data_IF_095343643954
#
_entry.id   IF_095343643954
#
_cell.length_a   1.000
_cell.length_b   1.000
_cell.length_c   1.000
_cell.angle_alpha   90.00
_cell.angle_beta   90.00
_cell.angle_gamma   90.00
#
_symmetry.space_group_name_H-M   'P 1'
#
loop_
_entity.id
_entity.type
_entity.pdbx_description
1 polymer ?
#
# COMPACT_ATOMS: atom_id res chain seq x y z
N UNK A 1 -14.64 25.25 -5.29
CA UNK A 1 -13.82 25.24 -6.41
C UNK A 1 -13.50 23.78 -6.67
N UNK A 2 -13.93 23.32 -7.53
CA UNK A 2 -13.30 22.16 -8.39
C UNK A 2 -11.96 22.45 -8.73
N UNK A 3 -11.28 21.87 -8.42
CA UNK A 3 -9.60 21.87 -9.40
C UNK A 3 -9.23 20.39 -10.17
N UNK A 4 -8.85 20.94 -10.94
CA UNK A 4 -8.86 19.69 -12.50
C UNK A 4 -7.37 19.58 -12.32
N UNK A 5 -7.31 18.20 -11.97
CA UNK A 5 -5.79 17.42 -12.26
C UNK A 5 -5.36 17.18 -13.25
N UNK A 6 -4.08 17.57 -14.13
CA UNK A 6 -3.74 16.97 -15.74
C UNK A 6 -2.72 16.41 -15.38
N UNK A 7 -2.12 14.78 -15.67
CA UNK A 7 -0.70 14.52 -15.47
C UNK A 7 0.02 14.49 -16.49
N UNK A 8 1.16 14.81 -16.57
CA UNK A 8 1.91 14.77 -17.94
C UNK A 8 3.50 14.55 -17.14
N UNK A 9 3.90 13.10 -17.89
CA UNK A 9 4.78 12.89 -17.61
C UNK A 9 6.07 13.81 -18.75
N UNK A 10 7.31 14.43 -17.70
CA UNK A 10 8.07 15.57 -17.95
C UNK A 10 9.49 14.55 -18.17
N UNK A 11 10.58 14.95 -19.00
CA UNK A 11 12.09 14.95 -18.97
C UNK A 11 12.63 15.50 -17.86
N UNK A 12 13.58 14.96 -17.19
CA UNK A 12 14.06 15.61 -15.47
C UNK A 12 14.13 16.98 -15.63
N UNK A 13 14.73 16.92 -17.17
CA UNK A 13 15.68 18.71 -17.05
C UNK A 13 14.63 19.25 -17.33
N UNK A 14 13.57 19.29 -17.92
CA UNK A 14 12.56 20.83 -17.53
C UNK A 14 12.33 20.77 -16.82
N UNK A 15 11.95 19.97 -15.57
CA UNK A 15 11.29 20.25 -14.24
C UNK A 15 11.91 21.24 -13.63
N UNK A 16 12.84 22.07 -13.57
CA UNK A 16 13.03 23.53 -13.26
C UNK A 16 12.73 24.41 -13.92
N UNK A 17 12.63 24.51 -15.27
CA UNK A 17 12.64 25.88 -16.33
C UNK A 17 10.85 25.85 -16.58
N UNK A 18 10.06 24.80 -15.84
CA UNK A 18 8.63 24.07 -17.14
C UNK A 18 7.64 25.06 -16.24
N UNK A 19 7.51 25.63 -15.04
CA UNK A 19 6.69 26.42 -14.18
C UNK A 19 6.66 27.87 -14.33
N UNK A 20 8.17 28.15 -14.68
CA UNK A 20 8.12 29.65 -14.98
C UNK A 20 7.53 29.79 -16.54
N UNK A 21 7.96 28.74 -17.71
CA UNK A 21 7.94 28.81 -18.61
C UNK A 21 6.01 29.03 -19.02
N UNK A 22 5.39 28.18 -18.07
CA UNK A 22 4.08 28.20 -18.35
C UNK A 22 3.33 29.37 -17.61
N UNK A 23 3.94 29.94 -16.56
CA UNK A 23 3.69 31.18 -16.55
C UNK A 23 4.02 32.55 -17.48
N UNK A 24 5.14 32.19 -17.81
CA UNK A 24 5.40 33.49 -18.93
C UNK A 24 4.61 33.33 -20.03
N UNK A 25 4.22 32.50 -20.66
CA UNK A 25 3.37 32.10 -21.84
C UNK A 25 1.98 32.56 -21.34
N UNK A 26 1.15 32.15 -20.34
CA UNK A 26 0.27 32.58 -19.91
C UNK A 26 -0.17 33.79 -19.65
N UNK A 27 1.02 34.57 -18.97
CA UNK A 27 1.03 36.16 -19.35
C UNK A 27 1.04 36.58 -20.34
N UNK A 28 2.00 36.09 -21.04
CA UNK A 28 2.07 36.78 -22.46
C UNK A 28 0.69 36.46 -22.82
N UNK A 29 -0.20 35.49 -22.97
CA UNK A 29 -1.77 35.33 -23.63
C UNK A 29 -2.70 35.56 -22.67
N UNK A 30 -2.77 36.58 -21.84
CA UNK A 30 -3.30 37.47 -21.39
C UNK A 30 -3.95 36.84 -19.83
N UNK A 31 -3.74 35.76 -19.87
CA UNK A 31 -4.99 34.47 -19.16
C UNK A 31 -4.52 34.53 -17.86
N UNK A 32 -5.49 35.86 -17.68
CA UNK A 32 -5.66 36.37 -15.87
C UNK A 32 -6.13 35.53 -14.94
N UNK A 33 -7.09 34.55 -15.11
CA UNK A 33 -7.39 33.57 -14.40
C UNK A 33 -6.27 32.56 -13.61
N UNK A 34 -5.16 32.39 -14.17
CA UNK A 34 -3.89 31.33 -13.73
C UNK A 34 -2.98 32.14 -13.67
N UNK A 35 -2.82 33.04 -12.74
CA UNK A 35 -2.01 34.30 -12.33
C UNK A 35 -1.61 33.45 -10.91
N UNK A 36 -2.41 32.72 -9.91
CA UNK A 36 -2.64 31.57 -9.07
C UNK A 36 -2.16 30.50 -8.91
N UNK A 37 -2.10 29.95 -10.39
CA UNK A 37 -1.07 28.47 -10.66
C UNK A 37 -0.49 28.16 -9.59
N UNK A 38 -0.46 26.94 -8.65
CA UNK A 38 0.45 26.01 -8.51
C UNK A 38 0.69 24.91 -9.18
N UNK A 39 1.76 24.08 -9.14
CA UNK A 39 2.51 23.37 -9.56
C UNK A 39 2.76 22.46 -8.98
N UNK A 40 1.74 21.27 -8.47
CA UNK A 40 2.44 19.48 -7.63
C UNK A 40 3.54 18.97 -8.43
N UNK A 41 4.96 19.06 -7.95
CA UNK A 41 5.19 18.06 -8.37
C UNK A 41 5.31 16.70 -7.28
N UNK A 42 5.61 15.88 -7.84
CA UNK A 42 5.51 14.56 -7.20
C UNK A 42 6.28 13.66 -8.32
N UNK A 43 7.49 13.18 -7.27
CA UNK A 43 8.83 12.22 -7.58
C UNK A 43 7.84 11.14 -7.16
N UNK A 44 8.11 9.93 -8.54
CA UNK A 44 7.73 8.37 -8.58
C UNK A 44 8.75 7.43 -8.90
N UNK A 45 8.47 6.44 -8.62
CA UNK A 45 9.24 5.42 -9.22
C UNK A 45 10.60 5.15 -8.79
N UNK A 46 10.81 5.55 -7.25
CA UNK A 46 12.05 5.67 -6.32
C UNK A 46 12.02 4.31 -5.60
N UNK A 47 11.77 3.32 -5.48
CA UNK A 47 11.37 2.31 -4.21
C UNK A 47 12.59 1.97 -4.22
N UNK A 48 13.11 1.84 -3.20
CA UNK A 48 14.33 1.43 -2.34
C UNK A 48 15.63 2.04 -3.46
N UNK A 49 15.78 3.58 -3.55
CA UNK A 49 16.41 4.25 -4.09
C UNK A 49 17.99 4.46 -3.26
N UNK A 50 17.24 4.53 -2.22
CA UNK A 50 18.41 4.99 -0.43
C UNK A 50 18.02 3.76 0.55
N UNK A 51 18.61 3.70 1.42
CA UNK A 51 18.20 2.81 2.87
C UNK A 51 19.36 3.51 3.86
N UNK A 52 18.57 3.36 4.90
CA UNK A 52 19.66 3.52 6.19
C UNK A 52 18.85 2.76 7.14
N UNK A 53 19.72 2.07 8.51
CA UNK A 53 19.36 1.56 9.67
C UNK A 53 18.81 3.12 10.72
N UNK A 54 17.74 2.55 11.77
CA UNK A 54 17.67 3.60 12.59
C UNK A 54 18.19 4.60 13.27
N UNK A 55 19.00 4.66 12.48
CA UNK A 55 20.40 6.08 12.92
C UNK A 55 20.00 7.24 12.25
N UNK A 56 20.13 8.07 13.25
CA UNK A 56 19.22 9.78 12.29
C UNK A 56 20.57 10.50 11.49
N UNK A 57 22.14 9.68 11.62
CA UNK A 57 23.05 10.48 10.83
C UNK A 57 23.14 9.50 9.59
N UNK A 58 22.99 8.21 9.73
CA UNK A 58 22.75 7.85 8.45
C UNK A 58 21.70 8.04 7.47
N UNK A 59 19.64 8.16 8.44
CA UNK A 59 19.15 8.80 7.64
C UNK A 59 19.26 10.06 6.74
N UNK A 60 20.69 11.32 8.00
CA UNK A 60 20.42 12.14 7.18
C UNK A 60 21.59 11.98 5.91
N UNK A 61 22.50 11.31 5.48
CA UNK A 61 23.43 11.08 4.66
C UNK A 61 21.99 10.92 3.44
N UNK A 62 21.32 9.24 3.79
CA UNK A 62 20.36 8.73 2.88
C UNK A 62 19.65 9.76 2.29
N UNK A 63 19.17 10.75 2.89
CA UNK A 63 18.33 12.03 2.56
C UNK A 63 18.93 12.29 1.80
N UNK A 64 20.21 13.38 1.91
CA UNK A 64 20.83 13.94 0.61
C UNK A 64 21.52 13.12 -0.75
N UNK A 65 21.40 12.23 -0.71
CA UNK A 65 21.65 11.26 -1.89
C UNK A 65 20.35 11.39 -2.20
N UNK A 66 19.38 10.69 -1.89
CA UNK A 66 17.71 11.40 -2.13
C UNK A 66 17.70 12.28 -2.98
N UNK A 67 17.74 13.29 -2.24
CA UNK A 67 17.51 14.79 -2.82
C UNK A 67 18.62 14.93 -3.94
N UNK A 68 19.81 14.86 -4.17
CA UNK A 68 20.66 14.53 -5.00
C UNK A 68 20.20 13.79 -6.19
N UNK A 69 20.04 12.62 -6.02
CA UNK A 69 18.86 11.69 -7.31
C UNK A 69 18.11 12.36 -7.89
N UNK A 70 17.39 13.07 -7.62
CA UNK A 70 16.11 13.72 -7.59
C UNK A 70 16.17 15.25 -8.44
N UNK A 71 17.29 15.74 -8.34
CA UNK A 71 17.95 17.40 -8.61
C UNK A 71 17.34 18.12 -7.43
N UNK A 72 16.98 17.55 -6.50
CA UNK A 72 16.55 18.42 -5.28
C UNK A 72 18.03 19.09 -4.29
N UNK A 73 17.89 20.18 -3.94
CA UNK A 73 18.80 20.39 -2.85
C UNK A 73 18.07 20.24 -1.59
N UNK A 74 18.83 20.41 -0.44
CA UNK A 74 18.26 19.92 1.09
C UNK A 74 17.39 21.62 1.10
N UNK A 75 17.92 22.89 0.78
CA UNK A 75 17.54 24.24 0.61
C UNK A 75 15.66 24.21 -0.16
N UNK A 76 15.36 23.05 -0.79
CA UNK A 76 14.18 22.78 -1.43
C UNK A 76 13.51 23.42 -0.06
N UNK A 77 13.70 22.84 1.04
CA UNK A 77 12.82 22.86 2.08
C UNK A 77 12.68 24.42 2.47
N UNK A 78 13.44 25.50 1.98
CA UNK A 78 13.19 26.68 2.56
C UNK A 78 12.26 27.60 1.17
N UNK A 79 12.05 26.46 0.51
CA UNK A 79 11.06 27.16 -1.06
C UNK A 79 10.13 26.00 -1.18
N UNK A 80 9.12 26.02 -0.07
CA UNK A 80 7.68 25.73 -0.49
C UNK A 80 7.35 24.87 0.77
N UNK A 81 6.21 23.38 0.50
CA UNK A 81 6.15 23.51 1.02
C UNK A 81 6.39 21.49 0.81
N UNK A 82 6.86 20.48 1.38
CA UNK A 82 7.56 19.85 0.71
C UNK A 82 7.23 18.27 1.56
N UNK A 83 6.68 17.00 0.89
CA UNK A 83 6.52 15.55 1.68
C UNK A 83 7.39 14.90 0.79
N UNK A 84 7.70 13.80 1.67
CA UNK A 84 8.26 12.87 1.48
C UNK A 84 7.89 11.34 2.44
N UNK A 85 7.58 10.47 1.82
CA UNK A 85 7.20 9.00 2.26
C UNK A 85 8.52 8.18 3.07
N UNK A 86 8.19 8.57 4.36
CA UNK A 86 9.63 7.71 4.86
C UNK A 86 9.22 6.20 5.75
N UNK A 87 9.81 5.37 4.91
CA UNK A 87 9.69 3.88 5.14
C UNK A 87 10.46 2.87 6.50
N UNK A 88 9.92 2.07 6.82
CA UNK A 88 10.61 0.70 8.15
C UNK A 88 10.24 -0.18 7.87
N UNK A 89 11.38 -1.05 7.08
CA UNK A 89 11.08 -2.03 6.69
C UNK A 89 11.57 -3.88 7.52
N UNK A 90 10.82 -4.52 8.04
CA UNK A 90 11.48 -5.80 9.51
C UNK A 90 11.35 -6.42 8.60
N UNK A 91 12.25 -7.18 8.23
CA UNK A 91 12.51 -8.62 7.30
C UNK A 91 12.60 -9.69 8.51
N UNK A 92 12.18 -11.02 8.11
CA UNK A 92 11.74 -12.13 9.16
C UNK A 92 13.34 -12.65 9.12
N UNK A 93 13.34 -13.28 10.12
CA UNK A 93 14.41 -14.75 10.09
C UNK A 93 13.80 -15.48 8.50
N UNK A 94 14.85 -16.51 7.99
CA UNK A 94 14.76 -16.97 6.94
C UNK A 94 13.60 -17.87 7.19
N UNK A 95 13.07 -18.87 6.26
CA UNK A 95 12.05 -19.23 6.11
C UNK A 95 10.61 -18.64 6.70
N UNK A 96 10.80 -17.44 7.38
CA UNK A 96 9.44 -16.64 8.04
C UNK A 96 8.51 -15.78 7.19
N UNK A 97 7.36 -15.81 7.35
CA UNK A 97 6.73 -14.36 6.91
C UNK A 97 6.42 -13.53 8.03
N UNK A 98 7.04 -12.42 8.00
CA UNK A 98 5.73 -11.39 9.00
C UNK A 98 4.47 -11.07 8.05
N UNK A 99 3.19 -10.66 9.61
CA UNK A 99 2.37 -10.24 9.44
C UNK A 99 1.96 -9.39 10.26
N UNK A 100 1.07 -8.20 9.97
CA UNK A 100 0.68 -7.13 11.08
C UNK A 100 -0.72 -7.67 12.01
N UNK A 101 -0.29 -7.67 13.43
CA UNK A 101 -1.09 -7.95 13.84
C UNK A 101 -2.31 -6.60 14.30
N UNK A 102 -3.41 -6.91 13.90
CA UNK A 102 -4.84 -6.11 14.19
C UNK A 102 -4.90 -5.27 15.36
N UNK A 103 -4.48 -5.99 16.54
CA UNK A 103 -4.94 -5.07 17.64
C UNK A 103 -3.87 -4.41 18.33
N UNK A 104 -2.81 -4.35 17.64
CA UNK A 104 -1.48 -3.88 17.84
C UNK A 104 -1.40 -2.49 16.77
N UNK A 105 -2.48 -2.02 15.66
CA UNK A 105 -2.25 -1.15 14.90
C UNK A 105 -2.63 0.30 16.02
N UNK A 106 -3.35 0.73 17.41
CA UNK A 106 -3.52 1.49 17.78
C UNK A 106 -1.65 1.83 18.68
N UNK A 107 -1.00 0.64 19.30
CA UNK A 107 -0.04 0.87 19.86
C UNK A 107 1.55 1.51 18.87
N UNK A 108 0.90 0.69 17.71
CA UNK A 108 1.85 1.32 16.81
C UNK A 108 1.74 2.60 16.15
N UNK A 109 0.67 3.15 15.97
CA UNK A 109 0.48 4.61 15.59
C UNK A 109 0.71 5.56 17.19
N UNK A 110 0.20 5.22 18.02
CA UNK A 110 0.74 5.89 19.50
C UNK A 110 2.52 5.87 19.55
N UNK A 111 3.16 4.71 19.12
CA UNK A 111 4.18 4.47 19.04
C UNK A 111 4.83 5.85 18.22
N UNK A 112 4.65 5.57 16.68
CA UNK A 112 5.40 5.91 15.58
C UNK A 112 4.97 7.83 15.40
N UNK A 113 3.54 7.72 15.59
CA UNK A 113 3.20 9.24 15.91
C UNK A 113 3.53 10.01 17.02
N UNK A 114 3.99 9.55 17.97
CA UNK A 114 3.99 10.33 19.43
C UNK A 114 3.02 10.73 20.17
N UNK A 115 1.76 10.34 19.76
CA UNK A 115 0.20 11.13 20.11
C UNK A 115 -0.20 10.04 21.23
N UNK A 116 -1.25 10.99 22.23
CA UNK A 116 -1.65 10.40 23.09
C UNK A 116 -2.70 8.71 22.84
N UNK A 117 -2.44 7.35 24.02
CA UNK A 117 -3.27 6.41 23.41
C UNK A 117 -4.71 6.53 23.11
N UNK A 118 -5.10 7.51 24.10
CA UNK A 118 -6.60 7.72 23.50
C UNK A 118 -6.84 8.12 22.05
N UNK A 119 -5.76 9.35 21.64
CA UNK A 119 -5.60 9.78 20.33
C UNK A 119 -5.82 8.43 19.56
N UNK A 120 -4.70 7.55 19.36
CA UNK A 120 -4.37 6.68 19.06
C UNK A 120 -5.52 5.59 18.45
N UNK A 121 -5.98 5.19 20.03
CA UNK A 121 -7.17 4.39 19.61
C UNK A 121 -8.24 5.39 19.00
N UNK A 122 -8.78 6.23 19.02
CA UNK A 122 -9.57 7.23 18.39
C UNK A 122 -9.45 6.82 17.34
N UNK A 123 -8.45 6.84 16.57
CA UNK A 123 -7.89 7.24 14.94
C UNK A 123 -8.31 5.84 14.33
N UNK A 124 -7.74 4.80 15.77
CA UNK A 124 -7.96 3.67 14.96
C UNK A 124 -9.33 2.26 15.32
N UNK A 125 -10.54 3.53 15.21
CA UNK A 125 -11.62 2.64 15.94
C UNK A 125 -12.03 2.49 14.57
N UNK A 126 -12.82 1.67 14.45
CA UNK A 126 -13.52 0.67 13.11
C UNK A 126 -14.60 1.88 12.81
N UNK A 127 -15.00 2.11 11.61
CA UNK A 127 -16.20 2.97 10.85
C UNK A 127 -15.44 4.47 11.03
N UNK A 128 -14.21 4.75 11.18
CA UNK A 128 -13.63 6.12 10.95
C UNK A 128 -13.26 6.51 9.61
N UNK A 129 -13.71 7.29 9.23
CA UNK A 129 -13.35 7.81 7.60
C UNK A 129 -12.30 7.74 7.29
N UNK A 130 -11.31 7.74 8.14
CA UNK A 130 -9.36 8.18 8.24
C UNK A 130 -8.81 6.87 8.45
N UNK A 131 -9.72 6.09 8.58
CA UNK A 131 -8.57 4.39 9.04
C UNK A 131 -9.60 3.28 8.21
N UNK A 132 -8.54 2.78 7.10
CA UNK A 132 -8.83 1.71 6.52
C UNK A 132 -8.15 0.52 6.84
N UNK A 133 -8.98 -0.74 6.93
CA UNK A 133 -8.03 -2.54 7.27
C UNK A 133 -7.92 -2.56 6.47
N UNK A 134 -6.75 -3.16 5.68
CA UNK A 134 -6.14 -4.27 4.73
C UNK A 134 -5.96 -5.33 5.07
N UNK A 135 -7.01 -5.92 5.48
CA UNK A 135 -7.38 -8.00 6.09
C UNK A 135 -6.18 -8.54 5.07
N UNK A 136 -5.76 -9.09 6.11
CA UNK A 136 -4.34 -10.07 4.86
C UNK A 136 -5.35 -11.93 4.57
N UNK A 137 -5.50 -12.05 3.71
CA UNK A 137 -6.12 -13.19 3.20
C UNK A 137 -7.64 -14.06 4.05
N UNK A 138 -8.56 -12.77 4.12
CA UNK A 138 -9.73 -12.87 5.23
C UNK A 138 -9.05 -13.18 6.41
N UNK A 139 -8.18 -13.21 7.15
CA UNK A 139 -7.79 -13.48 8.32
C UNK A 139 -7.98 -11.86 9.26
N UNK A 140 -9.09 -11.60 9.81
CA UNK A 140 -9.14 -10.57 10.73
C UNK A 140 -8.89 -10.46 11.83
N UNK A 141 -7.89 -10.68 12.21
CA UNK A 141 -7.03 -10.41 13.23
C UNK A 141 -5.67 -9.96 12.39
N UNK A 142 -5.61 -10.42 11.09
CA UNK A 142 -3.84 -10.08 10.32
C UNK A 142 -4.74 -9.16 9.42
N UNK A 143 -4.19 -7.86 9.83
CA UNK A 143 -4.37 -6.77 9.21
C UNK A 143 -2.89 -5.70 8.35
N UNK A 144 -3.10 -5.19 7.51
CA UNK A 144 -2.52 -3.95 7.81
C UNK A 144 -3.18 -2.45 7.59
N UNK A 145 -2.96 -1.54 7.79
CA UNK A 145 -4.17 -0.65 7.64
C UNK A 145 -3.93 0.81 6.91
N UNK A 146 -4.24 1.87 6.67
CA UNK A 146 -3.92 2.98 6.16
C UNK A 146 -4.71 4.31 6.82
N UNK A 147 -4.20 5.25 7.79
CA UNK A 147 -4.75 6.03 8.17
C UNK A 147 -4.32 7.65 7.46
N UNK A 148 -5.39 8.35 7.90
CA UNK A 148 -4.90 9.70 7.71
C UNK A 148 -4.87 10.45 8.74
N UNK A 149 -4.64 10.63 9.76
CA UNK A 149 -5.12 11.20 11.09
C UNK A 149 -5.63 12.67 10.88
N UNK A 150 -5.01 13.36 10.08
CA UNK A 150 -6.05 14.96 9.89
C UNK A 150 -5.28 15.59 11.24
N UNK A 151 -5.74 17.02 12.01
CA UNK A 151 -5.23 17.95 12.33
C UNK A 151 -5.38 17.98 13.74
N UNK A 152 -5.89 16.97 13.82
CA UNK A 152 -5.75 16.71 15.81
C UNK A 152 -5.11 15.09 16.10
N UNK A 153 -4.72 14.36 15.14
CA UNK A 153 -3.41 13.51 15.51
C UNK A 153 -2.43 13.00 14.60
N UNK A 154 -2.13 13.96 13.98
CA UNK A 154 -0.58 14.43 13.33
C UNK A 154 0.42 13.67 14.24
N UNK A 155 0.48 14.17 15.58
CA UNK A 155 1.89 14.04 16.14
C UNK A 155 2.73 15.31 16.34
N UNK A 156 3.84 14.66 16.78
CA UNK A 156 5.26 15.01 16.54
C UNK A 156 5.52 15.55 15.21
N UNK A 157 5.89 14.31 14.22
CA UNK A 157 5.85 14.65 13.09
C UNK A 157 5.14 15.11 12.29
N UNK A 158 3.85 15.88 12.33
CA UNK A 158 3.51 16.05 11.45
C UNK A 158 2.80 15.47 10.26
N UNK A 159 2.54 13.94 10.59
CA UNK A 159 2.00 13.01 9.55
C UNK A 159 1.26 13.21 9.02
N UNK A 160 0.80 13.16 7.70
CA UNK A 160 -0.22 13.52 6.42
C UNK A 160 -0.76 12.33 5.99
N UNK A 161 -0.15 11.30 6.15
CA UNK A 161 -0.45 9.75 5.80
C UNK A 161 0.55 8.51 6.91
N UNK A 162 -0.24 7.73 7.05
CA UNK A 162 0.31 6.40 7.69
C UNK A 162 -0.21 5.13 7.51
N UNK A 163 0.56 4.31 6.80
CA UNK A 163 0.13 2.67 6.43
C UNK A 163 1.17 1.81 6.85
N UNK A 164 0.75 0.51 7.07
CA UNK A 164 1.12 -0.74 7.69
C UNK A 164 0.65 -1.62 6.23
N UNK A 165 1.34 -2.05 5.91
CA UNK A 165 1.08 -3.08 4.65
C UNK A 165 2.54 -4.21 4.88
N UNK A 166 2.72 -5.48 4.21
CA UNK A 166 3.58 -6.53 3.63
C UNK A 166 3.91 -6.94 2.34
N UNK A 167 5.10 -6.62 2.05
CA UNK A 167 5.79 -6.84 0.75
C UNK A 167 5.05 -8.29 0.25
N UNK A 168 4.47 -9.09 0.78
CA UNK A 168 3.36 -10.17 -0.14
C UNK A 168 2.53 -9.91 -0.97
N UNK A 169 2.04 -8.51 -0.99
CA UNK A 169 1.28 -7.92 -1.60
C UNK A 169 1.81 -7.55 -3.33
N UNK A 170 3.00 -7.15 -3.49
CA UNK A 170 4.02 -7.09 -4.53
C UNK A 170 3.49 -8.10 -5.52
N UNK A 171 3.59 -9.52 -5.29
CA UNK A 171 3.50 -10.74 -5.69
C UNK A 171 2.58 -10.24 -7.08
N UNK A 172 1.31 -9.94 -6.49
CA UNK A 172 0.17 -10.02 -6.91
C UNK A 172 -0.42 -8.28 -7.59
N UNK A 173 0.24 -7.51 -7.34
CA UNK A 173 0.21 -6.18 -7.97
C UNK A 173 0.29 -6.14 -9.29
N UNK A 174 -1.06 -5.24 -9.32
CA UNK A 174 -1.48 -4.68 -10.88
C UNK A 174 -1.67 -3.33 -10.84
N UNK A 175 0.31 -2.53 -11.24
CA UNK A 175 -0.26 -1.37 -11.23
C UNK A 175 -0.67 -0.42 -13.00
N UNK A 176 -1.30 -1.40 -13.65
CA UNK A 176 -1.63 -1.29 -14.40
C UNK A 176 -3.26 -1.33 -14.38
N UNK A 177 -3.83 -2.17 -14.01
CA UNK A 177 -5.44 -2.42 -13.86
C UNK A 177 -6.51 -1.81 -13.09
N UNK A 178 -7.15 -1.91 -13.42
CA UNK A 178 -8.77 -1.20 -12.15
C UNK A 178 -8.50 -1.21 -11.07
N UNK A 179 -7.86 -2.32 -10.44
CA UNK A 179 -8.00 -2.67 -9.18
C UNK A 179 -6.25 -2.59 -9.00
N UNK A 180 -5.81 -2.20 -8.05
CA UNK A 180 -4.46 -2.12 -7.35
C UNK A 180 -3.77 -3.57 -7.30
N UNK A 181 -4.44 -4.64 -7.23
CA UNK A 181 -3.95 -6.09 -7.02
C UNK A 181 -4.65 -6.82 -8.56
N UNK A 182 -4.04 -8.07 -8.58
CA UNK A 182 -5.15 -8.88 -10.25
C UNK A 182 -6.10 -9.42 -9.14
N UNK A 183 -7.05 -9.19 -10.00
CA UNK A 183 -8.65 -9.94 -9.93
C UNK A 183 -9.02 -10.22 -11.06
N UNK A 184 -10.02 -11.38 -9.98
CA UNK A 184 -11.25 -11.93 -11.20
C UNK A 184 -12.76 -11.44 -10.61
N UNK A 185 -13.19 -11.58 -11.96
CA UNK A 185 -14.33 -11.15 -11.88
C UNK A 185 -15.86 -12.21 -12.23
N UNK A 186 -16.89 -12.05 -11.49
CA UNK A 186 -18.13 -13.05 -11.90
C UNK A 186 -17.68 -13.76 -13.52
N UNK A 187 -17.75 -12.57 -14.14
CA UNK A 187 -18.25 -13.05 -15.58
C UNK A 187 -17.12 -13.87 -16.03
N UNK A 188 -15.82 -13.50 -15.85
CA UNK A 188 -14.72 -14.17 -15.96
C UNK A 188 -14.76 -15.86 -15.20
N UNK A 189 -14.98 -15.73 -14.24
CA UNK A 189 -15.52 -16.99 -12.96
C UNK A 189 -16.82 -18.18 -13.91
N UNK A 190 -17.63 -17.43 -14.68
CA UNK A 190 -18.67 -18.41 -15.24
C UNK A 190 -18.27 -18.21 -17.05
N UNK A 191 -17.11 -18.11 -17.10
CA UNK A 191 -16.62 -17.90 -19.05
C UNK A 191 -16.61 -19.09 -19.58
N UNK A 192 -16.29 -19.36 -20.86
CA UNK A 192 -16.46 -20.63 -21.69
C UNK A 192 -15.35 -21.73 -20.66
N UNK A 193 -14.15 -21.03 -20.30
CA UNK A 193 -13.36 -22.28 -20.08
C UNK A 193 -13.29 -22.20 -18.22
N UNK A 194 -13.81 -23.26 -17.59
CA UNK A 194 -13.32 -23.36 -16.07
C UNK A 194 -12.31 -24.29 -16.01
N UNK A 195 -11.80 -24.37 -14.99
CA UNK A 195 -11.59 -23.27 -14.23
C UNK A 195 -10.99 -22.05 -14.98
N UNK A 196 -11.01 -20.72 -14.77
CA UNK A 196 -10.34 -19.82 -15.41
C UNK A 196 -9.18 -19.99 -15.50
N UNK A 197 -8.18 -19.51 -16.64
CA UNK A 197 -6.71 -19.91 -16.32
C UNK A 197 -6.01 -18.64 -14.88
N UNK A 198 -6.98 -18.21 -14.90
CA UNK A 198 -6.36 -16.74 -13.57
C UNK A 198 -5.91 -18.01 -12.17
N UNK A 199 -7.06 -18.87 -12.31
CA UNK A 199 -7.12 -19.34 -11.23
C UNK A 199 -5.81 -20.69 -11.20
N UNK A 200 -5.16 -21.32 -11.96
CA UNK A 200 -4.26 -21.79 -12.35
C UNK A 200 -3.08 -21.03 -12.08
N UNK A 201 -2.68 -19.83 -12.38
CA UNK A 201 -2.04 -18.88 -12.57
C UNK A 201 -1.62 -18.60 -11.13
N UNK A 202 -2.88 -17.83 -10.30
CA UNK A 202 -2.64 -17.88 -8.62
C UNK A 202 -2.04 -19.32 -8.13
N UNK A 203 -2.42 -20.58 -8.29
CA UNK A 203 -1.85 -21.89 -7.92
C UNK A 203 -0.73 -21.88 -7.50
N UNK A 204 -0.07 -21.86 -9.59
CA UNK A 204 1.48 -21.95 -9.44
C UNK A 204 1.73 -20.62 -9.22
N UNK A 205 1.36 -19.36 -8.84
CA UNK A 205 2.22 -18.20 -8.06
C UNK A 205 2.41 -18.36 -6.66
N UNK A 206 1.33 -19.14 -6.09
CA UNK A 206 1.30 -19.31 -4.38
C UNK A 206 2.02 -20.32 -3.94
N UNK A 207 2.25 -21.63 -4.64
CA UNK A 207 3.25 -22.71 -4.88
C UNK A 207 4.48 -22.11 -4.67
N UNK A 208 4.83 -22.08 -6.20
CA UNK A 208 6.55 -20.89 -6.28
C UNK A 208 6.65 -20.18 -5.19
N UNK A 209 6.02 -19.41 -4.40
CA UNK A 209 5.79 -18.28 -3.32
C UNK A 209 6.50 -18.87 -2.28
N UNK A 210 6.04 -19.80 -1.79
CA UNK A 210 6.30 -21.09 -0.46
C UNK A 210 7.62 -20.80 -0.72
N UNK A 211 8.61 -21.12 -1.44
CA UNK A 211 10.26 -21.50 -2.03
C UNK A 211 10.66 -20.16 -1.98
N UNK A 212 10.23 -19.39 -2.23
CA UNK A 212 11.15 -18.24 -2.76
C UNK A 212 10.42 -16.58 -1.96
N UNK A 213 9.56 -16.27 -1.13
CA UNK A 213 8.43 -15.17 -1.04
C UNK A 213 8.79 -15.31 0.35
N UNK A 214 9.92 -14.22 1.08
CA UNK A 214 9.14 -14.42 2.30
C UNK A 214 7.85 -12.70 2.71
N UNK A 215 7.62 -12.59 2.91
CA UNK A 215 6.74 -11.38 3.74
C UNK A 215 7.33 -10.59 4.55
N UNK A 216 7.52 -9.68 4.44
CA UNK A 216 8.25 -8.41 5.39
C UNK A 216 6.94 -7.47 5.46
N UNK A 217 7.27 -7.30 6.67
CA UNK A 217 6.72 -6.22 7.61
C UNK A 217 6.87 -4.49 7.26
N UNK A 218 6.66 -3.91 6.56
CA UNK A 218 6.95 -2.43 5.91
C UNK A 218 5.77 -1.20 6.82
N UNK A 219 5.99 -0.41 7.59
CA UNK A 219 5.36 0.97 7.83
C UNK A 219 5.90 1.74 6.79
N UNK A 220 5.04 2.81 6.41
CA UNK A 220 5.54 4.10 5.71
C UNK A 220 4.59 4.77 6.35
N UNK A 221 5.43 6.33 6.46
CA UNK A 221 5.15 7.54 7.19
C UNK A 221 5.22 8.63 6.04
N UNK A 222 4.42 10.12 5.57
CA UNK A 222 4.28 10.81 4.88
C UNK A 222 4.34 12.02 5.58
N UNK A 223 5.61 12.67 5.91
CA UNK A 223 5.91 13.50 6.84
C UNK A 223 6.43 14.78 5.97
N UNK A 224 6.28 16.33 6.22
CA UNK A 224 7.23 17.08 6.02
C UNK A 224 8.67 16.86 5.94
N UNK A 225 9.21 17.57 4.94
CA UNK A 225 10.41 16.91 4.49
C UNK A 225 11.77 17.20 5.61
N UNK A 226 11.41 18.08 6.61
CA UNK A 226 12.22 18.29 7.65
C UNK A 226 11.87 17.43 9.00
N UNK A 227 10.77 16.65 8.72
CA UNK A 227 11.13 15.22 9.60
C UNK A 227 11.43 14.16 9.28
N UNK A 228 11.74 13.93 8.03
CA UNK A 228 12.31 12.93 7.37
C UNK A 228 13.58 11.80 7.51
N UNK A 229 14.00 13.07 8.79
CA UNK A 229 15.73 11.94 9.16
C UNK A 229 15.33 11.82 10.73
N UNK A 230 14.02 12.12 11.50
CA UNK A 230 13.83 11.71 12.55
C UNK A 230 12.76 10.83 12.68
N UNK A 231 11.63 10.44 11.96
CA UNK A 231 10.72 9.76 11.69
C UNK A 231 11.26 8.50 11.98
N UNK A 232 10.41 7.46 12.46
CA UNK A 232 10.94 5.59 12.15
C UNK A 232 12.45 5.55 12.76
N UNK A 233 13.14 6.97 13.53
CA UNK A 233 14.85 6.30 14.14
C UNK A 233 14.40 5.74 15.08
N UNK A 234 13.34 6.47 16.77
CA UNK A 234 13.20 5.83 17.46
C UNK A 234 12.01 5.48 17.98
N UNK A 235 12.29 4.03 17.29
CA UNK A 235 10.90 2.80 17.67
C UNK A 235 11.22 2.01 18.60
N UNK A 236 10.54 1.98 19.99
CA UNK A 236 10.76 0.86 20.85
C UNK A 236 10.35 -0.83 19.99
N UNK A 237 11.33 -1.80 19.86
CA UNK A 237 11.53 -2.76 19.18
C UNK A 237 10.61 -3.67 20.13
N UNK A 238 10.06 -3.55 21.60
CA UNK A 238 9.01 -3.98 21.98
C UNK A 238 7.72 -4.26 21.48
N UNK A 239 7.36 -3.37 21.54
CA UNK A 239 5.70 -2.76 20.52
C UNK A 239 6.23 -3.25 18.84
N UNK A 240 7.43 -3.01 18.14
CA UNK A 240 7.44 -3.61 17.06
C UNK A 240 7.07 -5.40 17.16
N UNK A 241 8.07 -5.85 17.49
CA UNK A 241 7.82 -7.26 18.14
C UNK A 241 6.57 -7.60 18.54
N UNK A 242 5.73 -7.20 19.08
CA UNK A 242 4.16 -7.44 20.22
C UNK A 242 3.60 -7.04 18.93
N UNK A 243 3.58 -6.60 17.89
CA UNK A 243 2.92 -5.79 17.12
C UNK A 243 2.30 -6.72 15.36
N UNK A 244 3.73 -7.81 15.20
CA UNK A 244 3.91 -8.48 14.54
C UNK A 244 3.31 -9.90 14.98
N UNK A 245 2.91 -10.82 13.78
CA UNK A 245 2.59 -12.01 13.61
C UNK A 245 4.06 -12.71 12.55
N UNK A 246 4.26 -14.02 13.33
CA UNK A 246 5.29 -14.69 12.38
C UNK A 246 5.04 -15.96 11.98
N UNK A 247 5.01 -16.43 10.78
CA UNK A 247 4.56 -17.60 10.34
C UNK A 247 5.73 -18.41 9.20
N UNK A 248 5.57 -19.62 9.48
CA UNK A 248 6.48 -20.46 8.39
C UNK A 248 6.25 -19.39 7.17
N UNK A 249 7.11 -19.52 6.03
CA UNK A 249 6.96 -19.56 4.33
C UNK A 249 5.49 -20.25 3.66
N UNK A 250 6.11 -21.45 4.35
CA UNK A 250 5.64 -23.25 3.76
C UNK A 250 4.09 -22.67 4.27
N UNK A 251 3.85 -22.46 5.90
CA UNK A 251 2.33 -22.50 5.94
C UNK A 251 1.69 -21.40 5.45
N UNK A 252 2.14 -20.15 5.69
CA UNK A 252 1.26 -18.82 4.93
C UNK A 252 1.11 -18.62 3.69
N UNK A 253 1.89 -19.42 2.64
CA UNK A 253 1.30 -19.37 1.28
C UNK A 253 1.02 -20.99 1.03
N UNK A 254 1.07 -21.77 1.62
CA UNK A 254 0.18 -22.94 1.29
C UNK A 254 -1.33 -23.13 2.03
N UNK A 255 -1.79 -22.20 3.16
CA UNK A 255 -3.38 -21.76 3.50
C UNK A 255 -3.82 -20.69 2.42
N UNK A 256 -2.87 -19.95 1.65
CA UNK A 256 -3.43 -19.57 0.14
C UNK A 256 -3.90 -20.20 -0.82
N UNK A 257 -2.63 -21.40 -0.59
CA UNK A 257 -3.56 -22.34 -2.06
C UNK A 257 -4.06 -23.34 -1.83
N UNK A 258 -5.04 -23.74 -0.61
CA UNK A 258 -5.37 -24.75 0.22
C UNK A 258 -6.88 -24.34 -0.43
N UNK A 259 -6.79 -22.59 -0.12
CA UNK A 259 -8.16 -21.89 -0.22
C UNK A 259 -8.62 -21.92 -1.77
N UNK A 260 -7.55 -21.46 -2.39
CA UNK A 260 -7.55 -21.61 -4.35
C UNK A 260 -7.81 -22.84 -4.67
N UNK A 261 -7.62 -23.66 -4.24
CA UNK A 261 -7.88 -25.28 -4.57
C UNK A 261 -8.96 -25.43 -4.58
N UNK A 262 -10.07 -25.12 -3.18
CA UNK A 262 -11.12 -25.20 -2.67
C UNK A 262 -12.08 -24.75 -3.62
N UNK A 263 -11.93 -23.53 -3.72
CA UNK A 263 -12.73 -22.69 -4.49
C UNK A 263 -12.26 -22.69 -6.01
N UNK A 264 -11.36 -23.48 -6.47
CA UNK A 264 -11.24 -24.08 -7.98
C UNK A 264 -12.23 -25.50 -8.12
N UNK A 265 -12.09 -26.46 -6.97
CA UNK A 265 -12.92 -27.33 -6.86
C UNK A 265 -14.73 -26.98 -7.20
N UNK A 266 -14.92 -26.22 -6.23
CA UNK A 266 -16.29 -25.73 -6.10
C UNK A 266 -16.64 -25.37 -7.95
N UNK A 267 -15.60 -24.40 -8.37
CA UNK A 267 -16.52 -23.58 -9.76
C UNK A 267 -15.92 -25.02 -11.06
N UNK A 268 -15.24 -26.02 -10.44
CA UNK A 268 -15.38 -26.84 -11.66
C UNK A 268 -16.63 -27.84 -11.44
N UNK A 269 -17.00 -27.73 -10.15
CA UNK A 269 -18.18 -28.85 -10.34
C UNK A 269 -19.38 -28.04 -10.61
N UNK A 270 -19.84 -26.56 -10.10
CA UNK A 270 -21.00 -25.38 -10.84
C UNK A 270 -20.99 -25.54 -12.65
N UNK A 271 -19.86 -26.14 -13.37
CA UNK A 271 -19.40 -26.32 -15.00
C UNK A 271 -19.94 -27.60 -15.13
N UNK A 272 -19.69 -28.42 -14.39
CA UNK A 272 -20.00 -30.00 -15.28
C UNK A 272 -21.44 -29.77 -14.60
N UNK A 273 -22.08 -28.97 -13.76
CA UNK A 273 -23.87 -28.99 -13.54
C UNK A 273 -24.42 -28.69 -14.98
N UNK A 274 -25.84 -29.04 -14.92
CA UNK A 274 -26.45 -28.99 -15.89
C UNK A 274 -26.77 -26.98 -16.29
N UNK A 275 -27.00 -26.33 -17.10
CA UNK A 275 -26.87 -25.07 -17.62
C UNK A 275 -27.87 -24.31 -16.89
N UNK A 276 -29.28 -25.18 -16.78
CA UNK A 276 -30.75 -24.85 -16.25
C UNK A 276 -30.31 -24.21 -14.73
N UNK A 277 -29.33 -25.09 -13.29
CA UNK A 277 -29.24 -25.44 -12.36
C UNK A 277 -27.91 -23.86 -12.15
N UNK A 278 -27.19 -23.31 -13.02
CA UNK A 278 -26.36 -22.85 -13.04
C UNK A 278 -26.85 -21.32 -12.82
N UNK A 279 -27.88 -21.32 -13.53
CA UNK A 279 -28.25 -19.46 -13.78
C UNK A 279 -29.43 -19.43 -12.30
N UNK A 280 -29.28 -20.42 -11.83
CA UNK A 280 -30.14 -20.15 -10.28
C UNK A 280 -29.67 -19.62 -9.13
N UNK A 281 -30.41 -18.56 -8.56
CA UNK A 281 -29.91 -17.37 -7.40
C UNK A 281 -28.79 -18.27 -6.67
N UNK A 282 -28.79 -19.37 -5.98
CA UNK A 282 -27.93 -19.99 -5.25
C UNK A 282 -26.87 -20.24 -5.76
N UNK A 283 -26.65 -20.88 -6.63
CA UNK A 283 -25.65 -21.05 -7.87
C UNK A 283 -24.88 -19.59 -8.53
N UNK A 284 -25.32 -18.66 -8.65
CA UNK A 284 -24.68 -17.82 -9.21
C UNK A 284 -24.57 -16.99 -7.58
N UNK A 285 -24.64 -16.64 -6.66
CA UNK A 285 -24.38 -16.60 -5.24
C UNK A 285 -23.04 -17.11 -4.43
N UNK A 286 -22.99 -18.45 -5.01
CA UNK A 286 -21.76 -19.24 -4.63
C UNK A 286 -20.55 -18.95 -5.99
N UNK A 287 -20.85 -18.88 -6.71
CA UNK A 287 -19.98 -18.28 -7.53
C UNK A 287 -19.72 -16.89 -7.13
N UNK A 288 -20.14 -15.92 -7.03
CA UNK A 288 -19.93 -14.76 -6.22
C UNK A 288 -19.26 -14.73 -5.11
N UNK A 289 -19.60 -15.27 -4.52
CA UNK A 289 -19.09 -16.10 -2.72
C UNK A 289 -17.33 -16.36 -3.02
N UNK A 290 -17.70 -17.24 -4.16
CA UNK A 290 -15.91 -17.82 -4.57
C UNK A 290 -15.03 -16.63 -5.06
N UNK A 291 -15.42 -15.90 -6.11
CA UNK A 291 -14.91 -14.63 -6.66
C UNK A 291 -14.79 -13.87 -5.68
N UNK A 292 -15.45 -13.37 -4.46
CA UNK A 292 -14.81 -12.21 -3.31
C UNK A 292 -13.79 -13.15 -2.12
N UNK A 293 -14.39 -14.24 -1.86
CA UNK A 293 -13.37 -15.55 -1.12
C UNK A 293 -11.75 -15.26 -2.34
N UNK A 294 -11.94 -15.20 -3.20
CA UNK A 294 -10.47 -15.57 -3.97
C UNK A 294 -9.69 -14.66 -4.00
N UNK A 295 -10.62 -13.12 -4.21
CA UNK A 295 -10.12 -11.88 -4.76
C UNK A 295 -9.55 -11.39 -2.94
N UNK A 296 -10.01 -11.43 -2.33
CA UNK A 296 -10.07 -11.28 -1.09
C UNK A 296 -8.51 -12.17 -0.15
N UNK A 297 -8.21 -13.14 -1.02
CA UNK A 297 -6.05 -13.82 -0.40
C UNK A 297 -5.53 -12.65 -0.61
N UNK A 298 -5.74 -11.70 -1.96
CA UNK A 298 -4.52 -10.88 -2.33
C UNK A 298 -5.00 -9.44 -2.84
N UNK A 299 -6.24 -9.68 -3.44
CA UNK A 299 -6.86 -8.08 -3.59
C UNK A 299 -7.12 -7.92 -2.53
N UNK A 300 -6.51 -6.63 -1.32
CA UNK A 300 -6.83 -6.34 -0.42
C UNK A 300 -7.32 -4.78 -0.67
N UNK A 301 -9.12 -4.40 -0.60
CA UNK A 301 -9.82 -3.60 -0.69
C UNK A 301 -8.58 -1.96 -0.09
#
# INVERSE_FOLDING_TARGET
>A
GHMSYQTKILPSYLVAEIANQIRANLAKGGVVWAKNFFFTHTVTGLRHNTQHTMDPQEALVSLEEFLSSVNLSLDATECGQWWIDVGLEVSPEEQMCLQWRTSSHSHLVQEILGISNEDANCITTLGGSKYSRDVASLLMAVSGCRIEPGSQAMGEYQAAYFQLYTTDKAITCNPEGGYHGKAITTALAMGPRQPPPFIEGLLKLFTSAMDRNASNARVEVRVPLHHATDVLTRLDLNVLRNSLLTFRRSDWWNFKVLRVEAINRVLIQQRSGPSSLRVKPDALHLTAACVWLLNGLHARP
#
